data_IF_323366903784
#
_entry.id   IF_323366903784
#
_cell.length_a   1.000
_cell.length_b   1.000
_cell.length_c   1.000
_cell.angle_alpha   90.00
_cell.angle_beta   90.00
_cell.angle_gamma   90.00
#
_symmetry.space_group_name_H-M   'P 1'
#
loop_
_entity.id
_entity.type
_entity.pdbx_description
1 polymer ?
#
# COMPACT_ATOMS: atom_id res chain seq x y z
N UNK A 1 -11.01 -26.39 -4.72
CA UNK A 1 -9.71 -27.40 -5.02
C UNK A 1 -8.62 -27.06 -4.12
N UNK A 2 -7.91 -27.36 -3.11
CA UNK A 2 -6.80 -27.36 -2.70
C UNK A 2 -5.45 -27.15 -3.91
N UNK A 3 -5.19 -25.78 -3.82
CA UNK A 3 -4.16 -25.33 -4.89
C UNK A 3 -2.89 -24.72 -4.06
N UNK A 4 -1.62 -25.34 -4.44
CA UNK A 4 -0.72 -24.55 -4.31
C UNK A 4 -0.62 -23.15 -4.38
N UNK A 5 -0.24 -21.78 -3.71
CA UNK A 5 0.18 -20.31 -3.86
C UNK A 5 1.34 -19.93 -3.45
N UNK A 6 2.08 -19.43 -3.71
CA UNK A 6 2.99 -18.80 -3.36
C UNK A 6 2.45 -17.12 -3.08
N UNK A 7 2.95 -16.80 -1.85
CA UNK A 7 2.29 -14.92 -1.41
C UNK A 7 4.08 -14.75 -1.49
N UNK A 8 4.69 -13.81 -2.26
CA UNK A 8 6.00 -13.19 -1.96
C UNK A 8 5.92 -12.20 -0.55
N UNK A 9 6.72 -11.26 -0.29
CA UNK A 9 7.11 -9.99 0.72
C UNK A 9 6.31 -10.52 1.96
N UNK A 10 7.09 -12.01 2.79
CA UNK A 10 6.55 -12.27 3.84
C UNK A 10 6.08 -11.58 4.86
N UNK A 11 6.90 -10.39 5.37
CA UNK A 11 7.21 -9.20 5.88
C UNK A 11 6.08 -8.62 6.22
N UNK A 12 5.54 -8.41 5.16
CA UNK A 12 4.33 -6.89 4.73
C UNK A 12 3.03 -7.74 5.57
N UNK A 13 2.23 -6.67 5.86
CA UNK A 13 0.94 -7.13 6.60
C UNK A 13 0.13 -7.95 5.61
N UNK A 14 0.18 -7.11 4.45
CA UNK A 14 -1.24 -7.70 3.42
C UNK A 14 -0.63 -9.18 3.12
N UNK A 15 0.57 -9.74 3.28
CA UNK A 15 1.45 -11.07 3.00
C UNK A 15 0.23 -12.40 3.99
N UNK A 16 0.37 -11.78 5.40
CA UNK A 16 -0.09 -12.44 6.75
C UNK A 16 -1.51 -12.64 6.14
N UNK A 17 -1.87 -10.77 5.86
CA UNK A 17 -3.85 -11.49 5.52
C UNK A 17 -3.66 -11.97 4.28
N UNK A 18 -3.04 -12.39 2.95
CA UNK A 18 -3.26 -13.27 2.25
C UNK A 18 -3.47 -14.80 2.86
N UNK A 19 -1.83 -14.92 3.40
CA UNK A 19 -1.50 -16.33 4.15
C UNK A 19 -2.81 -16.93 5.28
N UNK A 20 -3.55 -15.96 5.47
CA UNK A 20 -4.79 -16.41 6.39
C UNK A 20 -5.91 -16.47 5.93
N UNK A 21 -6.19 -15.99 4.92
CA UNK A 21 -7.45 -16.32 4.31
C UNK A 21 -7.38 -17.47 2.98
N UNK A 22 -6.32 -17.45 2.28
CA UNK A 22 -6.44 -18.61 1.64
C UNK A 22 -6.23 -19.97 2.50
N UNK A 23 -5.52 -19.84 3.33
CA UNK A 23 -5.39 -21.13 4.19
C UNK A 23 -6.56 -21.69 4.99
N UNK A 24 -7.37 -20.60 5.45
CA UNK A 24 -8.13 -21.04 6.21
C UNK A 24 -9.63 -21.47 5.06
N UNK A 25 -9.77 -21.04 3.52
CA UNK A 25 -10.09 -21.58 2.60
C UNK A 25 -9.68 -22.82 2.30
N UNK A 26 -7.98 -23.34 2.54
CA UNK A 26 -7.99 -24.78 2.64
C UNK A 26 -6.68 -24.69 1.59
N UNK A 27 -6.16 -23.72 1.06
CA UNK A 27 -5.02 -23.49 0.17
C UNK A 27 -3.86 -24.11 0.46
N UNK A 28 -2.82 -24.47 -0.08
CA UNK A 28 -1.60 -24.72 0.65
C UNK A 28 -1.30 -23.33 0.26
N UNK A 29 -0.36 -22.76 1.26
CA UNK A 29 0.11 -21.54 0.86
C UNK A 29 1.58 -21.79 1.31
N UNK A 30 2.62 -21.22 0.59
CA UNK A 30 4.03 -20.82 0.73
C UNK A 30 4.49 -19.54 0.45
N UNK A 31 5.20 -19.26 1.52
CA UNK A 31 5.80 -17.64 1.54
C UNK A 31 7.53 -17.83 0.97
N UNK A 32 7.55 -16.40 0.60
CA UNK A 32 8.88 -16.26 0.02
C UNK A 32 9.43 -14.66 1.34
N UNK A 33 10.27 -14.54 1.78
CA UNK A 33 10.56 -13.10 2.48
C UNK A 33 12.23 -14.08 2.51
N UNK A 34 12.48 -11.86 2.52
CA UNK A 34 13.95 -11.91 2.29
C UNK A 34 15.14 -12.61 3.21
N UNK A 35 14.73 -12.99 4.29
CA UNK A 35 15.16 -13.91 5.88
C UNK A 35 14.66 -15.15 5.46
N UNK A 36 14.30 -15.63 4.64
CA UNK A 36 13.52 -17.05 4.95
C UNK A 36 12.52 -17.29 6.43
N UNK A 37 12.00 -15.68 7.38
CA UNK A 37 11.45 -15.87 8.69
C UNK A 37 11.02 -14.63 8.91
N UNK A 38 9.66 -14.56 8.56
CA UNK A 38 8.73 -13.84 8.06
C UNK A 38 7.81 -13.49 9.35
N UNK A 39 6.79 -12.12 9.08
CA UNK A 39 5.40 -12.21 9.69
C UNK A 39 4.76 -13.41 9.23
N UNK A 40 4.38 -13.41 7.86
CA UNK A 40 3.41 -14.13 6.95
C UNK A 40 3.49 -16.11 7.35
N UNK A 41 5.40 -15.84 7.21
CA UNK A 41 6.13 -17.36 7.64
C UNK A 41 5.69 -17.98 8.99
N UNK A 42 5.43 -17.14 9.53
CA UNK A 42 4.78 -17.36 11.15
C UNK A 42 3.59 -17.86 11.21
N UNK A 43 2.60 -17.44 10.10
CA UNK A 43 1.44 -17.90 10.38
C UNK A 43 1.23 -19.95 10.22
N UNK A 44 0.70 -19.94 11.40
CA UNK A 44 -0.12 -21.47 11.10
C UNK A 44 -0.54 -21.75 9.89
N UNK A 45 -1.06 -21.32 8.72
CA UNK A 45 -1.83 -21.04 7.74
C UNK A 45 -0.46 -21.50 6.37
N UNK A 46 0.79 -21.35 7.22
CA UNK A 46 1.85 -20.94 6.18
C UNK A 46 2.86 -22.53 5.65
N UNK A 47 2.88 -23.19 4.84
CA UNK A 47 2.87 -24.80 4.79
C UNK A 47 4.97 -24.56 4.69
N UNK A 48 5.18 -23.89 4.40
CA UNK A 48 6.33 -23.86 4.05
C UNK A 48 7.10 -22.32 3.84
N UNK A 49 8.11 -21.79 4.42
CA UNK A 49 8.84 -20.41 3.95
C UNK A 49 9.90 -20.70 3.17
N UNK A 50 9.91 -19.97 1.93
CA UNK A 50 11.59 -19.52 1.71
C UNK A 50 12.34 -18.34 1.30
N UNK A 51 13.94 -18.16 1.59
CA UNK A 51 14.76 -16.82 1.64
C UNK A 51 14.88 -16.71 -0.24
N UNK A 52 14.59 -15.39 -0.09
CA UNK A 52 14.96 -14.94 -1.58
C UNK A 52 15.80 -13.64 -1.55
N UNK A 53 16.10 -13.77 -2.87
CA UNK A 53 16.96 -12.22 -2.76
C UNK A 53 15.92 -10.79 -2.56
N UNK A 54 16.59 -9.52 -2.09
CA UNK A 54 15.94 -8.70 -1.98
C UNK A 54 15.03 -8.16 -3.68
N UNK A 55 13.94 -7.99 -3.65
CA UNK A 55 13.42 -7.18 -5.26
C UNK A 55 13.73 -6.02 -5.94
N UNK A 56 14.21 -5.18 -4.67
CA UNK A 56 14.95 -3.96 -4.38
C UNK A 56 16.19 -3.87 -4.94
N UNK A 57 17.42 -4.63 -4.05
CA UNK A 57 18.70 -4.71 -4.47
C UNK A 57 19.21 -6.18 -5.63
N UNK A 58 18.15 -6.94 -6.00
CA UNK A 58 18.55 -8.00 -7.00
C UNK A 58 17.27 -8.60 -7.54
N UNK A 59 16.58 -7.44 -8.37
CA UNK A 59 15.52 -7.93 -8.82
C UNK A 59 15.20 -9.14 -9.75
N UNK A 60 16.27 -9.22 -10.78
CA UNK A 60 16.26 -10.70 -11.56
C UNK A 60 16.36 -12.11 -10.60
N UNK A 61 17.40 -11.79 -9.24
CA UNK A 61 17.29 -12.68 -8.42
C UNK A 61 16.48 -13.18 -8.03
N UNK A 62 15.09 -11.91 -7.31
CA UNK A 62 14.68 -12.43 -6.78
C UNK A 62 13.28 -13.48 -7.53
N UNK A 63 13.30 -12.92 -8.90
CA UNK A 63 12.18 -13.59 -9.93
C UNK A 63 12.84 -15.10 -10.00
N UNK A 64 13.75 -15.45 -10.17
CA UNK A 64 14.66 -16.33 -10.59
C UNK A 64 14.11 -17.60 -9.61
N UNK A 65 14.23 -16.89 -8.43
CA UNK A 65 14.70 -17.38 -6.80
C UNK A 65 12.69 -17.91 -6.71
N UNK A 66 11.88 -16.90 -6.72
CA UNK A 66 10.67 -17.44 -7.05
C UNK A 66 10.27 -18.81 -7.80
N UNK A 67 10.79 -18.14 -9.38
CA UNK A 67 10.22 -19.14 -10.35
C UNK A 67 10.64 -20.30 -9.74
N UNK A 68 12.07 -20.93 -9.36
CA UNK A 68 12.79 -21.98 -8.81
C UNK A 68 11.63 -22.57 -7.61
N UNK A 69 11.35 -21.63 -6.99
CA UNK A 69 10.56 -22.31 -5.62
C UNK A 69 8.93 -22.52 -6.09
N UNK A 70 8.44 -21.91 -7.30
CA UNK A 70 6.93 -22.12 -7.38
C UNK A 70 6.86 -23.69 -8.14
N UNK A 71 8.15 -23.98 -9.07
CA UNK A 71 8.24 -24.73 -9.64
C UNK A 71 8.00 -26.61 -8.71
N UNK A 72 8.85 -26.05 -7.71
CA UNK A 72 9.52 -27.31 -6.70
C UNK A 72 8.30 -27.24 -5.92
N UNK A 73 7.35 -26.74 -5.41
CA UNK A 73 6.32 -26.63 -4.66
C UNK A 73 5.01 -26.77 -5.63
N UNK A 74 5.10 -26.42 -6.96
CA UNK A 74 4.07 -27.13 -7.83
C UNK A 74 2.73 -25.98 -7.79
N UNK A 75 3.19 -24.69 -7.56
CA UNK A 75 2.13 -23.57 -7.79
C UNK A 75 1.23 -23.36 -8.74
N UNK A 76 0.24 -22.90 -8.94
CA UNK A 76 -0.99 -22.68 -9.64
C UNK A 76 -1.21 -20.99 -9.66
N UNK A 77 -0.65 -20.38 -8.55
CA UNK A 77 -0.88 -18.61 -8.68
C UNK A 77 0.38 -18.60 -7.45
N UNK A 78 0.88 -17.06 -8.22
CA UNK A 78 2.11 -16.10 -7.53
C UNK A 78 1.15 -15.09 -7.08
N UNK A 79 1.27 -14.74 -6.00
CA UNK A 79 0.56 -13.43 -5.35
C UNK A 79 1.82 -12.32 -4.73
N UNK A 80 2.22 -11.66 -5.90
CA UNK A 80 3.20 -10.90 -5.32
C UNK A 80 2.70 -9.35 -4.45
N UNK A 81 3.35 -9.08 -3.62
CA UNK A 81 2.64 -8.43 -2.66
C UNK A 81 2.91 -6.59 -2.34
N UNK A 82 4.48 -6.68 -2.43
CA UNK A 82 4.48 -5.07 -2.74
C UNK A 82 5.03 -4.77 -4.62
N UNK A 83 4.96 -3.20 -4.75
CA UNK A 83 5.52 -2.77 -5.85
C UNK A 83 6.71 -3.14 -5.99
N UNK A 84 7.70 -3.53 -5.85
CA UNK A 84 8.96 -4.27 -5.61
C UNK A 84 9.20 -5.53 -6.21
N UNK A 85 8.16 -6.49 -5.75
CA UNK A 85 8.26 -7.90 -6.14
C UNK A 85 7.22 -7.95 -7.84
N UNK A 86 5.89 -6.75 -7.69
CA UNK A 86 5.68 -6.92 -9.06
C UNK A 86 6.75 -6.47 -9.90
N UNK A 87 7.20 -5.33 -10.14
CA UNK A 87 8.57 -4.79 -10.72
C UNK A 87 9.69 -6.16 -11.10
N UNK A 88 9.43 -6.77 -10.66
CA UNK A 88 10.59 -7.79 -10.46
C UNK A 88 9.57 -8.83 -11.34
N UNK A 89 8.64 -9.59 -10.57
CA UNK A 89 8.22 -10.82 -11.57
C UNK A 89 7.58 -10.28 -12.90
N UNK A 90 6.90 -9.34 -13.04
CA UNK A 90 5.66 -8.95 -14.25
C UNK A 90 6.46 -8.97 -15.81
N UNK A 91 8.12 -8.42 -15.50
CA UNK A 91 8.83 -8.64 -16.56
C UNK A 91 9.09 -10.21 -16.96
N UNK A 92 9.46 -10.49 -15.93
CA UNK A 92 9.84 -12.03 -15.97
C UNK A 92 8.59 -13.29 -16.28
N UNK A 93 7.18 -12.99 -16.36
CA UNK A 93 6.35 -13.58 -16.07
C UNK A 93 6.27 -14.73 -17.57
N UNK A 94 6.74 -14.27 -18.65
CA UNK A 94 6.52 -15.84 -19.31
C UNK A 94 7.25 -17.09 -18.98
N UNK A 95 8.31 -16.71 -18.06
CA UNK A 95 9.23 -18.04 -16.97
C UNK A 95 8.51 -18.63 -16.46
N UNK A 96 7.34 -18.38 -15.89
CA UNK A 96 6.06 -18.82 -14.92
C UNK A 96 5.68 -20.69 -15.51
N UNK A 97 5.58 -19.89 -17.22
CA UNK A 97 5.12 -21.06 -17.82
C UNK A 97 3.18 -20.62 -17.30
N UNK A 98 2.21 -21.62 -17.20
CA UNK A 98 1.34 -22.28 -16.26
C UNK A 98 0.70 -21.48 -15.42
N UNK A 99 2.05 -20.97 -14.46
CA UNK A 99 1.69 -20.53 -13.32
C UNK A 99 0.42 -19.40 -13.39
N UNK A 100 -0.47 -18.98 -12.57
CA UNK A 100 -1.09 -17.88 -12.43
C UNK A 100 -0.60 -16.51 -11.93
N UNK A 101 -0.02 -15.41 -12.77
CA UNK A 101 0.27 -13.56 -11.89
C UNK A 101 -1.12 -13.03 -11.93
N UNK A 102 -1.91 -13.07 -11.10
CA UNK A 102 -3.25 -12.64 -11.28
C UNK A 102 -3.05 -10.71 -11.26
N UNK A 103 -2.02 -10.14 -12.25
CA UNK A 103 -2.08 -8.93 -12.26
C UNK A 103 -1.81 -8.95 -13.72
N UNK A 104 -1.96 -7.24 -14.24
CA UNK A 104 -2.14 -6.77 -15.58
C UNK A 104 -0.09 -6.83 -16.03
N UNK A 105 -0.14 -6.84 -17.32
CA UNK A 105 0.86 -6.56 -18.38
C UNK A 105 1.84 -5.62 -17.31
N UNK A 106 3.21 -6.17 -17.20
CA UNK A 106 4.65 -5.32 -16.88
C UNK A 106 4.45 -3.59 -17.66
N UNK A 107 3.86 -3.55 -19.05
CA UNK A 107 3.46 -2.10 -19.03
C UNK A 107 2.27 -1.27 -18.71
N UNK A 108 1.51 -1.96 -18.09
CA UNK A 108 0.32 -1.42 -17.89
C UNK A 108 0.23 -1.20 -15.84
N UNK A 109 1.38 -2.13 -15.52
CA UNK A 109 1.46 -1.66 -14.21
C UNK A 109 2.28 -0.80 -13.89
N UNK A 110 3.75 -0.46 -14.58
CA UNK A 110 4.57 0.74 -14.80
C UNK A 110 3.64 2.22 -14.92
N UNK A 111 2.61 2.55 -15.88
CA UNK A 111 1.43 3.05 -15.84
C UNK A 111 1.13 3.81 -14.84
N UNK A 112 0.56 2.31 -14.31
CA UNK A 112 -0.70 2.74 -12.88
C UNK A 112 0.51 3.51 -11.67
N UNK A 113 2.31 3.02 -11.55
CA UNK A 113 2.88 3.46 -10.73
C UNK A 113 3.52 5.05 -10.98
N UNK A 114 3.06 5.31 -11.97
CA UNK A 114 3.30 6.86 -12.56
C UNK A 114 2.43 7.92 -12.57
N UNK A 115 2.24 8.07 -10.86
CA UNK A 115 1.62 9.20 -10.30
C UNK A 115 1.95 10.59 -11.23
N UNK A 116 2.06 10.85 -11.39
CA UNK A 116 2.04 11.84 -12.36
C UNK A 116 1.21 11.71 -13.56
N UNK A 117 1.29 10.77 -14.41
CA UNK A 117 0.40 10.26 -15.24
C UNK A 117 -0.77 10.26 -14.91
N UNK A 118 -1.31 9.23 -13.85
CA UNK A 118 -2.30 8.81 -13.47
C UNK A 118 -3.35 10.11 -13.02
N UNK A 119 -2.68 11.41 -12.21
CA UNK A 119 -3.11 12.40 -12.18
C UNK A 119 -3.60 13.28 -13.13
N UNK A 120 -2.91 12.78 -14.16
CA UNK A 120 -3.17 13.50 -15.86
C UNK A 120 -3.82 12.80 -16.13
N UNK A 121 -4.53 11.48 -16.07
CA UNK A 121 -5.73 11.06 -16.77
C UNK A 121 -6.80 11.46 -15.95
N UNK A 122 -6.80 11.40 -14.65
CA UNK A 122 -7.51 11.41 -13.78
C UNK A 122 -8.28 13.15 -13.64
N UNK A 123 -7.79 13.67 -14.75
CA UNK A 123 -8.25 15.50 -14.26
C UNK A 123 -8.85 14.97 -15.89
N UNK A 124 -8.48 14.40 -16.93
CA UNK A 124 -9.09 13.89 -18.15
C UNK A 124 -10.70 12.98 -18.21
N UNK A 125 -10.65 12.56 -17.09
CA UNK A 125 -11.97 12.09 -16.16
C UNK A 125 -12.77 13.32 -15.17
N UNK A 126 -12.27 14.15 -15.37
CA UNK A 126 -13.20 15.49 -14.35
C UNK A 126 -13.06 14.55 -13.16
N UNK A 127 -12.08 13.71 -12.34
CA UNK A 127 -11.84 13.49 -10.81
C UNK A 127 -10.59 14.74 -10.65
N UNK A 128 -11.42 15.43 -9.72
CA UNK A 128 -10.61 16.32 -8.46
C UNK A 128 -9.02 15.85 -7.93
N UNK A 129 -7.62 16.60 -8.47
CA UNK A 129 -6.42 16.24 -7.74
C UNK A 129 -6.44 17.27 -7.10
N UNK A 130 -5.62 17.50 -6.47
CA UNK A 130 -4.43 18.56 -6.21
C UNK A 130 -3.81 19.24 -7.14
N UNK A 131 -3.56 20.55 -7.38
CA UNK A 131 -2.79 21.43 -7.73
C UNK A 131 -1.46 20.87 -7.97
N UNK A 132 -0.65 20.85 -8.99
CA UNK A 132 0.71 20.37 -9.22
C UNK A 132 0.97 20.94 -10.08
N UNK A 133 2.69 21.61 -9.88
CA UNK A 133 3.73 21.80 -10.95
C UNK A 133 4.81 20.47 -10.95
N UNK A 134 4.94 19.68 -12.52
CA UNK A 134 6.06 18.70 -12.76
C UNK A 134 6.95 19.04 -12.97
N UNK A 135 8.54 19.10 -12.47
CA UNK A 135 9.58 18.82 -12.17
C UNK A 135 10.36 18.14 -12.99
N UNK A 136 10.52 17.91 -14.46
CA UNK A 136 10.37 16.64 -15.13
C UNK A 136 12.21 16.26 -14.97
N UNK A 137 12.81 17.20 -14.92
CA UNK A 137 14.44 17.11 -15.03
C UNK A 137 15.37 17.87 -13.91
N UNK A 138 16.44 17.19 -13.41
CA UNK A 138 16.97 17.97 -12.58
C UNK A 138 16.95 19.41 -12.82
N UNK A 139 17.32 19.77 -14.27
CA UNK A 139 17.74 20.59 -14.64
C UNK A 139 16.58 21.92 -14.16
N UNK A 140 15.87 21.41 -14.06
CA UNK A 140 14.04 21.99 -14.11
C UNK A 140 14.03 22.86 -12.43
N UNK A 141 14.93 22.16 -11.52
CA UNK A 141 14.81 22.54 -9.88
C UNK A 141 16.02 24.11 -10.17
N UNK A 142 16.85 24.02 -10.65
CA UNK A 142 17.66 25.37 -11.02
C UNK A 142 16.61 27.01 -11.53
N UNK A 143 15.90 26.49 -12.42
CA UNK A 143 14.85 27.71 -13.25
C UNK A 143 13.21 27.55 -12.29
N UNK A 144 13.30 26.95 -10.81
CA UNK A 144 12.11 27.03 -9.93
C UNK A 144 12.25 28.27 -9.46
N UNK A 145 11.26 29.04 -9.59
CA UNK A 145 11.25 30.57 -8.43
C UNK A 145 10.56 29.58 -7.23
N UNK A 146 11.50 29.07 -6.48
CA UNK A 146 10.91 28.58 -5.35
C UNK A 146 10.06 29.70 -4.38
N UNK A 147 10.70 30.95 -4.39
CA UNK A 147 9.59 32.15 -3.31
C UNK A 147 8.39 32.51 -4.19
N UNK A 148 7.68 31.78 -4.88
CA UNK A 148 6.71 31.82 -5.57
C UNK A 148 5.47 30.49 -5.78
N UNK A 149 6.53 29.74 -4.85
CA UNK A 149 5.74 28.13 -4.43
C UNK A 149 4.81 28.65 -3.57
N UNK A 150 3.15 28.38 -3.87
CA UNK A 150 2.52 27.99 -2.54
C UNK A 150 2.25 27.17 -1.77
N UNK A 151 2.85 27.75 -0.12
CA UNK A 151 3.63 26.75 1.08
C UNK A 151 2.14 26.80 1.55
N UNK A 152 2.09 25.52 2.68
CA UNK A 152 3.00 24.48 2.56
C UNK A 152 3.14 23.64 1.16
N UNK A 153 3.96 22.91 1.02
CA UNK A 153 4.29 22.05 -0.64
C UNK A 153 4.65 20.74 -0.47
N UNK A 154 4.29 20.02 -1.01
CA UNK A 154 4.95 18.00 -0.74
C UNK A 154 5.30 18.28 -2.20
N UNK A 155 6.45 17.46 -2.05
CA UNK A 155 7.53 17.19 -2.74
C UNK A 155 7.41 15.26 -2.89
N UNK A 156 6.85 15.09 -3.86
CA UNK A 156 6.42 14.05 -4.36
C UNK A 156 7.05 13.19 -5.86
N UNK A 157 8.15 12.19 -5.84
CA UNK A 157 8.69 11.84 -7.17
C UNK A 157 7.56 11.22 -7.65
N UNK A 158 7.42 11.02 -8.75
CA UNK A 158 6.01 10.60 -9.67
C UNK A 158 6.22 9.15 -9.51
N UNK A 159 7.02 8.31 -9.16
CA UNK A 159 7.55 6.75 -8.80
C UNK A 159 7.80 6.74 -7.58
N UNK A 160 7.38 5.68 -6.17
CA UNK A 160 7.31 5.27 -5.23
C UNK A 160 8.82 3.90 -5.31
N UNK A 161 9.26 3.72 -6.79
CA UNK A 161 10.32 2.86 -6.40
C UNK A 161 10.51 3.73 -7.80
N UNK A 162 12.37 3.78 -7.78
CA UNK A 162 12.74 4.27 -9.20
C UNK A 162 14.29 2.99 -9.57
N UNK A 163 14.60 2.65 -10.58
CA UNK A 163 16.15 2.52 -10.93
C UNK A 163 17.40 2.96 -10.16
N UNK A 164 18.06 2.19 -9.52
CA UNK A 164 19.41 3.00 -8.88
C UNK A 164 20.51 2.03 -9.31
N UNK A 165 20.89 1.77 -10.54
CA UNK A 165 22.16 1.30 -10.91
C UNK A 165 21.47 -0.17 -11.48
N UNK A 166 22.03 -1.43 -10.73
CA UNK A 166 21.54 -2.55 -11.01
C UNK A 166 20.51 -3.23 -10.10
N UNK A 167 20.54 -2.36 -9.01
CA UNK A 167 19.04 -2.21 -8.27
C UNK A 167 18.17 -1.83 -8.11
N UNK A 168 17.27 -1.56 -7.28
CA UNK A 168 15.97 -0.36 -7.14
C UNK A 168 16.31 0.70 -5.79
N UNK A 169 15.80 1.83 -5.91
CA UNK A 169 15.27 2.64 -4.73
C UNK A 169 14.26 2.80 -4.33
N UNK A 170 13.43 3.04 -2.88
CA UNK A 170 12.54 3.54 -2.66
C UNK A 170 12.44 4.63 -2.37
N UNK A 171 11.67 5.46 -2.54
CA UNK A 171 11.69 7.07 -3.05
C UNK A 171 10.24 7.66 -1.81
N UNK A 172 10.91 8.48 -0.83
CA UNK A 172 10.21 8.95 -0.08
C UNK A 172 9.06 10.57 -0.64
N UNK A 173 8.35 10.67 0.40
CA UNK A 173 7.38 12.43 0.10
C UNK A 173 7.75 12.95 1.37
N UNK A 174 8.45 14.20 0.84
CA UNK A 174 8.69 15.14 1.79
C UNK A 174 7.72 16.38 1.63
N UNK A 175 7.90 17.40 3.16
CA UNK A 175 6.84 18.61 2.90
C UNK A 175 7.87 19.46 3.28
N UNK A 176 7.66 20.48 2.58
CA UNK A 176 8.33 21.86 2.65
C UNK A 176 7.23 23.22 3.42
N UNK A 177 7.78 23.41 4.29
CA UNK A 177 6.68 24.52 4.51
C UNK A 177 7.48 26.34 4.40
N UNK A 178 8.41 26.10 3.93
CA UNK A 178 8.98 27.80 2.97
C UNK A 178 10.33 27.11 1.86
N UNK A 179 10.59 28.04 1.28
CA UNK A 179 11.77 27.72 0.06
C UNK A 179 12.52 27.32 0.30
N UNK A 180 12.85 27.67 1.62
CA UNK A 180 14.52 27.18 1.95
C UNK A 180 14.78 25.75 2.17
N UNK A 181 13.59 25.26 2.86
CA UNK A 181 13.39 23.52 2.75
C UNK A 181 12.84 23.32 1.18
N UNK A 182 12.36 23.46 0.44
CA UNK A 182 11.88 22.93 -0.90
C UNK A 182 13.28 23.25 -1.48
N UNK A 183 13.94 23.95 -1.22
CA UNK A 183 15.99 23.77 -2.35
C UNK A 183 16.81 22.54 -1.26
N UNK A 184 16.17 22.54 -0.48
CA UNK A 184 16.99 21.29 0.46
C UNK A 184 16.37 20.10 0.14
N UNK A 185 14.83 20.06 0.30
CA UNK A 185 14.68 18.54 -0.01
C UNK A 185 15.36 18.30 -1.84
N UNK A 186 14.86 19.17 -2.40
CA UNK A 186 15.12 19.11 -3.77
C UNK A 186 16.53 18.67 -4.27
N UNK A 187 17.57 19.49 -3.72
CA UNK A 187 19.20 19.23 -3.54
C UNK A 187 19.59 17.86 -3.21
N UNK A 188 18.42 17.28 -2.49
CA UNK A 188 18.73 15.71 -1.32
C UNK A 188 18.23 14.82 -2.69
N UNK A 189 17.15 15.33 -3.51
CA UNK A 189 16.89 13.91 -4.76
C UNK A 189 18.25 13.30 -5.64
N UNK A 190 18.10 12.07 -5.58
CA UNK A 190 18.99 11.83 -6.94
C UNK A 190 17.78 12.42 -8.40
N UNK A 191 19.08 12.29 -9.53
CA UNK A 191 18.31 12.03 -10.55
C UNK A 191 17.74 10.93 -11.11
N UNK A 192 17.31 9.59 -10.59
CA UNK A 192 15.99 8.98 -11.07
C UNK A 192 15.15 8.90 -10.26
N UNK A 193 15.01 10.20 -9.18
CA UNK A 193 13.73 10.46 -8.17
C UNK A 193 12.80 11.34 -9.18
N UNK A 194 13.39 11.96 -10.33
CA UNK A 194 12.73 12.47 -11.40
C UNK A 194 12.00 11.79 -12.48
N UNK A 195 10.46 12.54 -13.13
CA UNK A 195 10.00 13.72 -12.60
C UNK A 195 9.12 13.61 -10.90
N UNK A 196 9.55 14.55 -10.64
CA UNK A 196 9.03 14.85 -9.30
C UNK A 196 8.15 15.87 -8.83
N UNK A 197 6.91 15.84 -8.22
CA UNK A 197 5.76 16.79 -8.23
C UNK A 197 5.30 17.35 -7.30
N UNK A 198 5.73 19.19 -7.43
CA UNK A 198 5.31 20.26 -6.58
C UNK A 198 3.46 20.06 -6.21
N UNK A 199 3.03 19.05 -4.81
CA UNK A 199 1.92 19.03 -5.12
C UNK A 199 1.07 20.18 -3.72
N UNK A 200 -0.02 20.62 -4.07
CA UNK A 200 -0.58 21.41 -2.97
C UNK A 200 -0.92 20.29 -2.18
N UNK A 201 -0.77 20.56 -0.73
CA UNK A 201 -1.23 19.60 0.08
C UNK A 201 -2.49 19.46 0.23
N UNK A 202 -3.36 18.45 0.59
CA UNK A 202 -4.81 18.30 1.04
C UNK A 202 -4.20 18.26 2.77
N UNK A 203 -5.38 18.88 2.98
CA UNK A 203 -5.71 18.76 4.90
C UNK A 203 -7.08 17.85 4.96
N UNK A 204 -7.04 16.74 5.73
CA UNK A 204 -8.52 16.18 6.10
C UNK A 204 -7.93 14.65 6.11
N UNK A 205 -9.06 13.89 5.90
CA UNK A 205 -8.93 12.45 5.59
C UNK A 205 -8.47 11.74 4.70
N UNK A 206 -8.06 10.58 5.52
CA UNK A 206 -7.76 9.71 3.95
C UNK A 206 -8.51 9.12 3.74
N UNK A 207 -9.47 8.62 2.62
CA UNK A 207 -10.27 7.72 1.96
C UNK A 207 -9.88 6.32 1.09
N UNK A 208 -9.86 4.91 1.41
CA UNK A 208 -9.17 4.39 0.20
C UNK A 208 -10.37 3.96 -0.30
N UNK A 209 -10.47 3.76 -1.68
CA UNK A 209 -11.48 2.69 -2.73
C UNK A 209 -10.94 1.65 -2.90
N UNK A 210 -11.43 0.37 -2.59
CA UNK A 210 -10.53 -0.90 -3.37
C UNK A 210 -11.18 -1.41 -3.82
N UNK A 211 -11.25 -1.79 -5.11
CA UNK A 211 -11.28 -2.52 -6.45
C UNK A 211 -10.80 -4.04 -6.56
N UNK A 212 -11.22 -4.83 -6.98
CA UNK A 212 -10.76 -6.35 -7.60
C UNK A 212 -11.28 -6.34 -9.65
N UNK A 213 -10.63 -5.85 -10.12
CA UNK A 213 -11.01 -5.97 -11.57
C UNK A 213 -10.76 -7.23 -11.99
N UNK A 214 -11.71 -7.77 -13.06
CA UNK A 214 -11.39 -8.96 -13.59
C UNK A 214 -12.16 -8.85 -14.67
N UNK A 215 -11.76 -8.87 -16.51
CA UNK A 215 -11.86 -9.11 -17.58
C UNK A 215 -12.55 -7.95 -17.74
N UNK A 216 -12.38 -6.37 -17.49
CA UNK A 216 -13.18 -5.33 -17.94
C UNK A 216 -13.98 -4.74 -16.89
N UNK A 217 -14.24 -5.89 -15.63
CA UNK A 217 -15.68 -5.48 -15.16
C UNK A 217 -14.48 -5.22 -13.10
N UNK A 218 -15.62 -4.63 -12.83
CA UNK A 218 -15.51 -4.73 -11.04
C UNK A 218 -15.90 -6.00 -10.75
N UNK A 219 -15.57 -6.69 -10.22
CA UNK A 219 -15.98 -7.64 -9.35
C UNK A 219 -16.19 -7.27 -7.72
N UNK A 220 -15.44 -7.07 -7.23
CA UNK A 220 -15.53 -6.52 -5.79
C UNK A 220 -14.83 -4.65 -5.11
N UNK A 221 -15.94 -4.39 -4.69
CA UNK A 221 -15.80 -3.22 -3.85
C UNK A 221 -15.46 -3.12 -2.62
N UNK A 222 -14.59 -1.75 -1.81
CA UNK A 222 -14.61 -2.20 -0.53
C UNK A 222 -14.41 -0.68 -0.43
N UNK A 223 -14.66 0.22 0.91
CA UNK A 223 -13.70 1.30 1.22
C UNK A 223 -13.72 1.64 2.95
N UNK A 224 -12.45 2.05 2.71
CA UNK A 224 -11.94 2.63 4.67
C UNK A 224 -11.84 4.07 4.59
N UNK A 225 -11.84 4.55 5.97
CA UNK A 225 -11.44 5.89 5.98
C UNK A 225 -9.98 5.91 7.31
N UNK A 226 -9.14 6.13 7.08
CA UNK A 226 -8.11 6.63 8.19
C UNK A 226 -8.36 7.31 9.27
N UNK A 227 -7.72 6.47 10.09
CA UNK A 227 -8.30 7.41 12.05
C UNK A 227 -6.73 7.81 11.99
N UNK A 228 -5.99 7.09 12.11
CA UNK A 228 -4.47 7.72 12.41
C UNK A 228 -3.25 6.82 11.44
N UNK A 229 -2.27 7.42 11.12
CA UNK A 229 -1.47 7.35 10.39
C UNK A 229 -0.01 7.25 10.71
N UNK A 230 1.11 6.55 10.07
CA UNK A 230 2.63 6.43 10.59
C UNK A 230 3.21 6.99 9.36
N UNK A 231 4.17 8.12 9.20
CA UNK A 231 3.74 9.41 9.81
C UNK A 231 2.65 10.15 10.30
N UNK A 232 2.52 11.01 11.76
CA UNK A 232 0.92 11.41 11.71
C UNK A 232 0.22 12.28 10.67
N UNK A 233 1.52 13.16 10.17
CA UNK A 233 0.82 14.26 9.11
C UNK A 233 0.12 13.24 7.65
N UNK A 234 0.79 11.86 7.32
CA UNK A 234 0.68 11.17 6.70
C UNK A 234 1.60 9.95 6.22
N UNK A 235 0.84 8.91 5.58
CA UNK A 235 1.28 7.75 5.43
C UNK A 235 0.99 6.26 5.51
N UNK A 236 1.53 5.54 6.36
CA UNK A 236 0.65 4.31 6.51
C UNK A 236 -0.48 4.22 7.23
N UNK A 237 -1.84 3.92 7.25
CA UNK A 237 -2.56 3.73 8.24
C UNK A 237 -2.32 2.87 9.16
N UNK A 238 -2.41 3.59 10.29
CA UNK A 238 -2.22 2.31 11.77
C UNK A 238 -3.61 2.12 12.31
N UNK A 239 -4.74 3.10 11.75
CA UNK A 239 -5.88 2.79 12.61
C UNK A 239 -6.35 3.19 11.67
N UNK A 240 -7.72 2.16 11.13
CA UNK A 240 -9.00 2.79 10.33
C UNK A 240 -10.12 2.07 10.80
N UNK A 241 -11.04 2.77 9.81
CA UNK A 241 -12.49 2.45 9.60
C UNK A 241 -13.03 1.68 8.37
N UNK A 242 -13.97 0.91 8.69
CA UNK A 242 -14.83 0.12 7.10
C UNK A 242 -15.99 1.11 7.02
N UNK A 243 -16.04 2.02 6.03
CA UNK A 243 -17.21 2.93 5.58
C UNK A 243 -18.09 2.50 4.55
N UNK A 244 -19.37 2.83 4.34
CA UNK A 244 -20.08 2.76 3.09
C UNK A 244 -18.57 3.33 2.04
N UNK A 245 -19.26 2.52 0.69
CA UNK A 245 -18.72 2.83 -0.25
C UNK A 245 -19.20 4.30 -1.09
N UNK A 246 -18.44 5.37 -1.33
CA UNK A 246 -19.08 6.44 -1.95
C UNK A 246 -19.78 5.95 -2.90
N UNK A 247 -20.92 5.97 -3.57
CA UNK A 247 -20.71 5.62 -5.72
C UNK A 247 -20.15 6.13 -6.51
N UNK A 248 -19.91 7.44 -5.88
CA UNK A 248 -19.26 8.73 -6.83
C UNK A 248 -17.83 8.63 -7.33
N UNK A 249 -17.28 8.20 -5.85
CA UNK A 249 -15.75 7.75 -5.80
C UNK A 249 -15.46 6.18 -6.04
N UNK A 250 -16.58 5.64 -5.84
CA UNK A 250 -16.08 3.96 -6.92
C UNK A 250 -16.26 4.48 -8.46
N UNK A 251 -17.37 4.87 -9.25
CA UNK A 251 -17.61 5.24 -10.56
C UNK A 251 -16.10 5.53 -11.24
N UNK A 252 -15.80 6.97 -10.21
CA UNK A 252 -14.34 7.97 -10.65
C UNK A 252 -13.15 6.39 -10.69
N UNK A 253 -12.73 5.70 -9.48
CA UNK A 253 -11.91 4.74 -9.74
C UNK A 253 -11.73 3.93 -10.37
N UNK A 254 -13.31 3.45 -10.72
CA UNK A 254 -13.68 2.15 -12.28
C UNK A 254 -13.25 2.94 -13.04
N UNK A 255 -13.88 3.90 -13.64
CA UNK A 255 -13.17 4.84 -15.09
C UNK A 255 -11.66 4.72 -14.74
N UNK A 256 -11.23 5.54 -13.89
CA UNK A 256 -9.86 5.52 -13.68
C UNK A 256 -9.02 3.97 -14.07
N UNK A 257 -9.55 3.26 -13.49
CA UNK A 257 -8.48 1.56 -13.58
C UNK A 257 -9.14 1.34 -15.11
N UNK A 258 -10.08 1.70 -15.70
CA UNK A 258 -10.20 0.86 -16.60
C UNK A 258 -9.74 1.86 -18.30
N UNK A 259 -9.42 2.79 -17.73
CA UNK A 259 -8.54 4.27 -18.78
C UNK A 259 -7.02 3.33 -18.68
N UNK A 260 -6.73 2.56 -17.73
CA UNK A 260 -5.48 2.34 -17.99
C UNK A 260 -5.62 0.85 -17.77
N UNK A 261 -6.81 -0.24 -18.27
CA UNK A 261 -6.90 -1.24 -18.68
C UNK A 261 -6.40 -2.16 -17.75
N UNK A 262 -6.64 -2.10 -16.29
CA UNK A 262 -6.40 -2.67 -15.38
C UNK A 262 -6.35 -3.99 -15.08
N UNK A 263 -6.16 -4.88 -14.37
CA UNK A 263 -6.53 -5.98 -13.97
C UNK A 263 -6.21 -6.58 -12.47
N UNK A 264 -6.69 -7.34 -11.81
CA UNK A 264 -7.04 -7.65 -10.53
C UNK A 264 -6.83 -6.62 -9.18
N UNK A 265 -6.04 -6.83 -8.33
CA UNK A 265 -6.42 -5.45 -6.85
C UNK A 265 -5.72 -4.20 -6.94
N UNK A 266 -6.53 -3.11 -6.81
CA UNK A 266 -5.95 -1.55 -6.38
C UNK A 266 -6.95 -0.99 -5.38
N UNK A 267 -5.76 0.02 -5.09
CA UNK A 267 -6.31 0.77 -4.06
C UNK A 267 -6.51 1.94 -4.44
N UNK A 268 -7.39 2.61 -4.80
CA UNK A 268 -7.51 4.28 -4.77
C UNK A 268 -7.59 4.83 -3.99
N UNK A 269 -6.52 6.06 -3.77
CA UNK A 269 -6.37 6.99 -2.66
C UNK A 269 -6.73 8.30 -2.63
N UNK A 270 -7.81 8.76 -1.91
CA UNK A 270 -8.38 9.94 -1.96
C UNK A 270 -7.81 10.50 -0.61
N UNK A 271 -8.05 12.38 -0.45
CA UNK A 271 -8.04 12.57 0.64
C UNK A 271 -9.46 13.63 0.44
N UNK A 272 -10.38 13.51 1.48
CA UNK A 272 -11.28 14.64 1.70
C UNK A 272 -11.00 16.12 2.34
N UNK A 273 -10.99 17.04 1.29
CA UNK A 273 -10.11 18.23 1.96
C UNK A 273 -11.26 18.67 3.27
N UNK A 274 -11.01 19.46 4.20
CA UNK A 274 -11.64 19.49 5.13
C UNK A 274 -12.37 20.62 5.24
N UNK A 275 -12.00 21.50 4.45
CA UNK A 275 -12.56 22.86 3.97
C UNK A 275 -13.70 23.02 2.83
N UNK A 276 -13.34 22.07 1.76
CA UNK A 276 -14.57 21.91 0.95
C UNK A 276 -15.37 20.97 1.13
N UNK A 277 -14.78 19.71 1.34
CA UNK A 277 -15.39 18.55 1.30
C UNK A 277 -15.06 18.08 0.10
N UNK A 278 -14.17 18.51 -0.98
CA UNK A 278 -13.96 17.62 -1.92
C UNK A 278 -12.91 16.32 -1.71
N UNK A 279 -13.01 15.35 -2.53
CA UNK A 279 -12.23 14.55 -2.68
C UNK A 279 -10.98 14.22 -3.59
N UNK A 280 -10.23 14.70 -3.17
CA UNK A 280 -8.64 14.80 -4.14
C UNK A 280 -8.45 13.55 -4.49
N UNK A 281 -7.94 12.68 -5.55
CA UNK A 281 -7.25 11.82 -5.83
C UNK A 281 -6.24 11.82 -5.48
N UNK A 282 -5.11 11.32 -4.64
CA UNK A 282 -4.10 11.00 -4.44
C UNK A 282 -3.06 10.08 -4.84
N UNK A 283 -3.25 9.10 -5.03
CA UNK A 283 -2.35 8.22 -6.05
C UNK A 283 -3.40 6.27 -6.03
N UNK A 284 -2.99 5.99 -7.09
CA UNK A 284 -3.37 4.39 -7.10
C UNK A 284 -2.38 3.22 -6.90
N UNK A 285 -2.29 2.91 -6.06
CA UNK A 285 -1.89 1.42 -5.65
C UNK A 285 -2.14 0.13 -5.87
N UNK A 286 -1.41 -0.36 -7.30
CA UNK A 286 -2.43 -1.32 -8.13
C UNK A 286 -1.52 -2.45 -7.69
N UNK A 287 -1.72 -2.60 -6.07
CA UNK A 287 -1.63 -4.35 -5.58
C UNK A 287 -2.10 -4.25 -3.96
N UNK A 288 -1.90 -5.10 -3.46
CA UNK A 288 -2.40 -5.30 -2.40
C UNK A 288 -1.70 -4.55 -1.67
N UNK A 289 -2.66 -3.71 -0.47
CA UNK A 289 -2.59 -2.87 0.73
C UNK A 289 -2.09 -3.34 1.76
N UNK A 290 -1.20 -2.55 2.66
CA UNK A 290 -1.22 -2.97 4.39
C UNK A 290 -2.43 -3.02 5.29
N UNK A 291 -3.15 -2.29 5.10
CA UNK A 291 -4.79 -2.43 5.68
C UNK A 291 -5.58 -3.79 4.57
N UNK A 292 -5.55 -4.39 4.76
CA UNK A 292 -6.09 -6.07 3.82
C UNK A 292 -6.98 -6.42 4.52
N UNK A 293 -6.20 -6.70 5.69
CA UNK A 293 -7.25 -7.39 6.95
C UNK A 293 -8.44 -6.92 7.61
N UNK A 294 -8.69 -5.71 7.20
CA UNK A 294 -9.94 -4.98 7.39
C UNK A 294 -11.09 -5.10 6.44
N UNK A 295 -10.86 -5.36 5.05
CA UNK A 295 -11.65 -5.44 3.94
C UNK A 295 -11.75 -7.17 4.20
N UNK A 296 -11.16 -8.65 4.10
CA UNK A 296 -11.74 -9.49 4.95
C UNK A 296 -12.49 -9.55 6.06
N UNK A 297 -11.79 -8.98 6.90
CA UNK A 297 -12.81 -8.70 8.63
C UNK A 297 -14.05 -8.22 8.18
N UNK A 298 -14.40 -7.46 7.44
CA UNK A 298 -15.45 -6.66 6.49
C UNK A 298 -16.72 -7.61 6.11
N UNK A 299 -15.76 -8.50 5.56
CA UNK A 299 -16.40 -9.77 4.24
C UNK A 299 -16.19 -9.44 2.96
N UNK A 300 -15.31 -8.53 2.92
CA UNK A 300 -14.80 -8.80 1.73
C UNK A 300 -13.15 -9.23 1.63
N UNK A 301 -13.49 -10.36 0.86
CA UNK A 301 -12.03 -11.64 0.62
C UNK A 301 -11.55 -11.24 -0.89
N UNK A 302 -10.59 -10.41 -0.96
CA UNK A 302 -10.09 -10.32 -1.97
C UNK A 302 -8.63 -11.00 -2.54
N UNK A 303 -8.38 -11.57 -0.98
CA UNK A 303 -7.58 -12.63 -1.73
C UNK A 303 -7.86 -14.26 -2.44
N UNK A 304 -9.00 -13.97 -1.73
CA UNK A 304 -9.63 -15.64 -2.21
C UNK A 304 -10.41 -15.22 -3.35
N UNK A 305 -11.14 -14.26 -3.67
CA UNK A 305 -12.01 -13.93 -5.20
C UNK A 305 -10.79 -13.85 -6.04
N UNK A 306 -9.81 -13.14 -5.83
CA UNK A 306 -8.82 -12.87 -6.71
C UNK A 306 -7.77 -14.29 -7.32
N UNK A 307 -7.92 -15.60 -6.54
CA UNK A 307 -7.19 -16.66 -6.53
C UNK A 307 -8.07 -17.40 -7.65
N UNK A 308 -10.09 -17.25 -7.31
CA UNK A 308 -10.63 -18.33 -7.68
C UNK A 308 -10.62 -18.01 -8.89
N UNK A 309 -10.93 -16.19 -9.53
CA UNK A 309 -11.08 -15.51 -10.73
C UNK A 309 -9.72 -15.91 -11.60
N UNK A 310 -8.36 -16.26 -10.76
CA UNK A 310 -7.41 -17.15 -11.76
C UNK A 310 -7.34 -18.03 -12.27
N UNK A 311 -8.14 -18.97 -11.04
CA UNK A 311 -8.37 -20.55 -11.70
C UNK A 311 -9.64 -21.05 -12.30
N UNK A 312 -10.38 -19.29 -12.69
CA UNK A 312 -11.89 -19.58 -13.61
C UNK A 312 -12.80 -20.51 -12.71
N UNK A 313 -12.39 -19.92 -11.07
CA UNK A 313 -13.75 -21.17 -10.58
C UNK A 313 -14.77 -19.97 -10.31
N UNK A 314 -16.02 -20.28 -10.20
CA UNK A 314 -17.25 -19.90 -9.98
C UNK A 314 -17.30 -18.85 -9.00
N UNK A 315 -17.70 -17.71 -8.72
CA UNK A 315 -17.94 -16.70 -8.02
C UNK A 315 -19.10 -16.63 -7.60
N UNK A 316 -20.03 -16.86 -6.22
CA UNK A 316 -21.02 -15.65 -6.18
C UNK A 316 -20.79 -14.21 -6.12
N UNK A 317 -21.69 -13.37 -6.63
CA UNK A 317 -21.32 -11.83 -6.07
C UNK A 317 -21.47 -11.37 -4.60
N UNK A 318 -20.13 -10.29 -4.71
CA UNK A 318 -20.29 -10.30 -3.24
C UNK A 318 -21.33 -9.88 -2.34
N UNK A 319 -21.23 -10.21 -1.29
CA UNK A 319 -22.05 -9.91 -0.37
C UNK A 319 -22.45 -8.47 0.21
N UNK A 320 -22.96 -7.49 0.71
CA UNK A 320 -22.71 -6.45 0.99
C UNK A 320 -21.71 -6.55 1.99
N UNK A 321 -20.95 -5.91 2.42
CA UNK A 321 -19.32 -5.74 3.60
C UNK A 321 -20.63 -5.06 4.98
N UNK A 322 -19.70 -5.06 5.79
CA UNK A 322 -20.05 -4.60 7.31
C UNK A 322 -19.28 -3.38 7.10
N UNK A 323 -19.62 -2.16 8.15
CA UNK A 323 -19.41 -0.71 7.59
C UNK A 323 -19.27 -0.73 9.75
N UNK A 324 -18.22 0.00 9.59
CA UNK A 324 -18.38 0.55 11.59
C UNK A 324 -17.26 -0.50 11.75
N UNK A 325 -16.29 -1.63 11.08
CA UNK A 325 -15.45 -2.40 11.27
C UNK A 325 -14.31 -1.41 11.37
N UNK A 326 -13.57 -1.64 12.94
CA UNK A 326 -12.40 -0.98 12.36
C UNK A 326 -10.99 -1.99 13.41
N UNK A 327 -9.83 -1.51 12.39
CA UNK A 327 -8.43 -2.24 12.70
C UNK A 327 -7.58 -1.82 12.83
N UNK A 328 -6.96 -1.93 14.01
CA UNK A 328 -5.46 -1.30 14.44
C UNK A 328 -4.36 -2.12 14.66
N UNK A 329 -3.60 -1.56 13.78
CA UNK A 329 -2.02 -2.08 13.54
C UNK A 329 -1.44 -1.63 14.88
N UNK A 330 -0.92 -2.55 15.97
CA UNK A 330 -0.48 -2.14 17.39
C UNK A 330 0.96 -1.17 17.40
N UNK A 331 1.97 -2.03 16.82
CA UNK A 331 3.06 -1.44 17.35
C UNK A 331 3.22 -0.10 16.05
N UNK A 332 2.52 -0.31 14.67
CA UNK A 332 2.46 0.96 14.27
C UNK A 332 1.61 2.62 14.54
N UNK A 333 0.78 1.89 15.48
CA UNK A 333 0.07 2.71 16.61
C UNK A 333 0.55 3.87 17.90
N UNK A 334 1.53 2.90 17.99
CA UNK A 334 2.54 2.94 19.43
C UNK A 334 3.76 3.80 18.60
N UNK A 335 4.40 3.39 17.55
CA UNK A 335 5.25 4.39 16.59
C UNK A 335 4.32 5.73 16.45
N UNK A 336 3.56 5.80 16.01
CA UNK A 336 2.22 6.87 15.93
C UNK A 336 2.58 7.81 17.06
N UNK A 337 1.83 6.93 18.34
CA UNK A 337 2.18 8.10 19.24
C UNK A 337 3.26 8.72 19.87
N UNK A 338 4.48 8.02 19.85
CA UNK A 338 5.97 7.85 20.08
C UNK A 338 6.02 8.95 19.27
N UNK A 339 5.80 9.06 18.21
CA UNK A 339 6.20 10.19 17.08
C UNK A 339 5.19 11.65 17.73
N UNK A 340 4.22 11.65 17.95
CA UNK A 340 3.43 12.64 18.22
C UNK A 340 3.65 13.36 19.98
N UNK A 341 4.37 12.37 20.85
CA UNK A 341 4.85 12.76 22.41
C UNK A 341 6.28 13.53 21.78
N UNK A 342 7.43 12.66 21.13
CA UNK A 342 9.08 13.01 21.16
C UNK A 342 9.23 14.31 20.06
N UNK A 343 8.07 14.75 18.62
CA UNK A 343 8.35 15.39 17.89
C UNK A 343 7.56 16.75 18.07
N UNK A 344 8.05 18.01 17.41
CA UNK A 344 7.49 19.39 17.14
C UNK A 344 6.24 18.99 16.29
N UNK A 345 5.15 19.94 16.48
CA UNK A 345 4.25 19.70 15.53
C UNK A 345 5.03 20.19 14.02
N UNK A 346 5.87 21.19 14.30
CA UNK A 346 6.58 21.78 12.90
C UNK A 346 7.23 20.60 12.15
N UNK A 347 8.32 19.41 12.70
CA UNK A 347 8.91 18.68 12.57
C UNK A 347 8.10 17.60 11.58
N UNK A 348 6.75 17.48 12.54
CA UNK A 348 6.02 16.47 11.97
C UNK A 348 5.05 16.96 10.66
N UNK A 349 5.61 18.09 10.47
CA UNK A 349 4.44 18.61 9.85
C UNK A 349 2.45 18.14 9.81
N UNK A 350 2.34 18.55 10.86
CA UNK A 350 1.12 18.42 11.77
C UNK A 350 0.05 19.89 10.96
N UNK A 351 -1.06 19.17 10.78
CA UNK A 351 -2.03 19.79 10.33
C UNK A 351 -2.83 21.05 11.70
N UNK A 352 -2.82 22.47 11.60
CA UNK A 352 -3.74 22.87 12.54
C UNK A 352 -4.82 22.95 13.62
N UNK A 353 -5.50 21.74 13.19
CA UNK A 353 -6.56 20.69 13.44
C UNK A 353 -6.31 19.53 14.24
N UNK A 354 -4.58 19.06 14.48
CA UNK A 354 -4.54 18.09 14.65
C UNK A 354 -4.39 18.01 16.56
N UNK A 355 -5.01 16.85 16.96
CA UNK A 355 -5.17 16.42 18.19
C UNK A 355 -4.10 17.12 19.29
N UNK A 356 -4.05 17.78 20.69
CA UNK A 356 -3.21 17.94 21.50
C UNK A 356 -2.73 16.64 21.73
N UNK A 357 -1.96 16.92 22.20
CA UNK A 357 -0.79 15.36 22.83
C UNK A 357 -1.65 14.68 24.11
N UNK A 358 -1.82 15.10 24.76
CA UNK A 358 -2.98 14.37 25.96
C UNK A 358 -4.20 13.41 25.35
N UNK A 359 -4.64 14.19 24.54
CA UNK A 359 -6.23 13.73 23.77
C UNK A 359 -5.28 12.33 22.88
N UNK A 360 -4.30 12.85 22.35
CA UNK A 360 -3.57 11.66 21.55
C UNK A 360 -3.37 10.45 22.24
N UNK A 361 -2.88 11.00 23.71
CA UNK A 361 -2.52 10.15 24.68
C UNK A 361 -3.66 9.14 25.25
N UNK A 362 -4.86 9.60 25.46
CA UNK A 362 -6.26 9.39 25.99
C UNK A 362 -7.08 8.65 24.48
N UNK A 363 -6.79 8.94 23.37
CA UNK A 363 -7.25 8.16 22.48
C UNK A 363 -6.63 6.71 22.52
N UNK A 364 -5.28 6.87 22.55
CA UNK A 364 -4.28 5.41 22.45
C UNK A 364 -4.70 4.49 23.60
N UNK A 365 -5.04 5.48 24.52
CA UNK A 365 -5.32 4.63 25.94
C UNK A 365 -6.63 3.77 25.87
N UNK A 366 -7.47 4.36 24.96
CA UNK A 366 -9.14 3.34 24.85
C UNK A 366 -8.52 2.04 23.59
N UNK A 367 -8.04 1.30 24.26
CA UNK A 367 -7.46 -0.06 23.50
C UNK A 367 -8.38 -0.94 22.87
N UNK A 368 -10.06 -1.27 23.58
CA UNK A 368 -10.73 -1.91 22.39
C UNK A 368 -12.02 -0.81 22.13
N UNK A 369 -12.75 -0.63 21.87
CA UNK A 369 -14.03 -0.10 21.42
C UNK A 369 -15.05 -1.39 20.60
N UNK A 370 -16.43 -1.01 20.72
CA UNK A 370 -16.91 -2.37 19.69
C UNK A 370 -16.47 -2.04 18.09
N UNK A 371 -16.67 -3.40 17.31
CA UNK A 371 -16.15 -3.18 16.47
C UNK A 371 -14.36 -3.25 16.31
N UNK A 372 -13.99 -3.13 17.46
CA UNK A 372 -12.48 -3.18 17.14
C UNK A 372 -11.92 -4.38 16.41
N UNK A 373 -11.04 -4.58 15.79
CA UNK A 373 -9.89 -5.85 15.69
C UNK A 373 -8.64 -5.14 15.81
N UNK A 374 -8.04 -6.17 15.93
CA UNK A 374 -6.27 -6.45 15.76
C UNK A 374 -6.03 -6.86 14.55
N UNK A 375 -5.25 -6.06 13.94
CA UNK A 375 -4.86 -6.43 12.48
C UNK A 375 -3.71 -7.48 12.93
N UNK A 376 -2.97 -7.81 13.40
CA UNK A 376 -1.79 -9.02 13.10
C UNK A 376 -2.14 -9.66 14.72
N UNK A 377 -2.47 -9.35 15.60
CA UNK A 377 -2.92 -11.04 16.49
C UNK A 377 -4.21 -11.21 16.33
N UNK A 378 -4.15 -12.78 16.46
CA UNK A 378 -5.32 -13.17 16.18
C UNK A 378 -5.23 -14.62 17.20
N UNK A 379 -6.50 -15.22 17.92
CA UNK A 379 -6.30 -15.83 19.16
C UNK A 379 -6.40 -17.40 18.31
N UNK A 380 -6.92 -17.38 17.00
CA UNK A 380 -6.59 -18.57 16.25
C UNK A 380 -5.39 -18.82 15.60
N UNK A 381 -4.50 -17.81 15.45
CA UNK A 381 -2.70 -17.62 15.15
C UNK A 381 -2.35 -16.88 15.48
N UNK A 382 -1.68 -17.17 16.84
CA UNK A 382 -1.37 -15.55 17.70
C UNK A 382 0.55 -15.45 17.30
N UNK A 383 1.00 -16.80 16.56
CA UNK A 383 2.17 -16.69 16.47
C UNK A 383 3.03 -15.37 15.79
N UNK A 384 1.89 -15.37 14.50
CA UNK A 384 2.87 -13.62 13.92
C UNK A 384 2.81 -12.92 14.54
N UNK A 385 1.95 -12.28 15.68
CA UNK A 385 2.02 -11.22 16.59
C UNK A 385 3.22 -11.12 17.45
N UNK A 386 3.39 -12.74 18.00
CA UNK A 386 4.82 -12.52 18.60
C UNK A 386 6.30 -12.56 17.87
N UNK A 387 5.98 -12.56 16.65
CA UNK A 387 7.44 -12.75 15.63
C UNK A 387 7.21 -10.91 15.62
N UNK A 388 5.96 -10.22 15.22
CA UNK A 388 6.00 -8.50 14.90
C UNK A 388 6.97 -8.00 15.80
N UNK A 389 5.98 -7.92 17.46
CA UNK A 389 6.92 -8.10 18.88
C UNK A 389 8.33 -8.54 19.01
N UNK A 390 8.99 -9.21 18.76
CA UNK A 390 10.38 -9.64 17.98
C UNK A 390 11.22 -8.88 17.39
N UNK A 391 10.47 -8.64 16.42
CA UNK A 391 11.21 -7.84 15.23
C UNK A 391 10.95 -6.26 15.67
N UNK A 392 9.98 -5.87 16.14
CA UNK A 392 9.42 -4.60 16.62
C UNK A 392 10.83 -3.65 17.71
N UNK A 393 10.91 -4.85 18.70
CA UNK A 393 11.91 -4.83 19.76
C UNK A 393 13.43 -4.96 19.88
N UNK A 394 13.62 -5.90 18.79
CA UNK A 394 14.96 -5.41 17.88
C UNK A 394 15.24 -4.42 17.00
N UNK A 395 14.00 -3.74 16.35
CA UNK A 395 14.75 -2.16 15.67
C UNK A 395 14.62 -0.84 16.88
N UNK A 396 14.44 -1.84 18.26
CA UNK A 396 14.34 -0.26 18.80
C UNK A 396 15.66 -0.38 19.24
N UNK A 397 16.43 -1.44 19.99
CA UNK A 397 17.98 -1.80 20.53
C UNK A 397 18.32 -1.25 19.61
N UNK A 398 18.68 -1.32 18.27
CA UNK A 398 19.61 -1.22 16.98
C UNK A 398 19.45 0.55 16.90
N UNK A 399 18.42 1.15 17.15
CA UNK A 399 18.50 2.51 16.85
C UNK A 399 18.99 3.67 18.21
N UNK A 400 19.51 3.05 19.07
CA UNK A 400 20.14 3.59 20.46
C UNK A 400 21.78 3.63 20.46
#
# INVERSE_FOLDING_TARGET
>A
MNVPVIVTDGDERAALAIVRSLGRAGHRIFVCSVRGRSLAGASRYCESERAVPDPLEDPPGFASAVEAYAWEVGARVILPVSEAALLAILPARARFGDICVPFPEDAVFRRICDKALVLATARELDIAVPEQRLLTTPEDVSALEADQVRYPVVVKPSRSVADAGPGRRKLGVAFASNARELREHLGQLPAAAFPVMLQQRIVGPGVGVFLLMWDGRTDSVFAHRRIREKPPAGGVSVYRESIPADPELVRASTALLARFGWHGVAMVEYKIDSSTGTPYLMEVNGRFWGSLQLAVDAGVDFPLRLVRLALGQPLHPPAPYRTGIRSRWWWGDVDHLYAVLRRSREELALPPDFPARWRSVLDFAVLWRPGDRNEVFRWSDPAPAFRESVDWLARLRGRG
#
